data_IF_520223299263
#
_entry.id   IF_520223299263
#
_cell.length_a   1.000
_cell.length_b   1.000
_cell.length_c   1.000
_cell.angle_alpha   90.00
_cell.angle_beta   90.00
_cell.angle_gamma   90.00
#
_symmetry.space_group_name_H-M   'P 1'
#
loop_
_entity.id
_entity.type
_entity.pdbx_description
1 polymer ?
#
# COMPACT_ATOMS: atom_id res chain seq x y z
N UNK A 1 -7.42 -3.12 -15.21
CA UNK A 1 -7.83 -4.66 -15.08
C UNK A 1 -6.26 -5.22 -14.95
N UNK A 2 -5.75 -6.20 -14.43
CA UNK A 2 -4.39 -6.60 -13.86
C UNK A 2 -4.10 -8.27 -14.63
N UNK A 3 -3.75 -8.23 -15.63
CA UNK A 3 -3.74 -9.63 -17.22
C UNK A 3 -3.17 -10.41 -15.66
N UNK A 4 -2.20 -10.32 -15.44
CA UNK A 4 -1.02 -11.48 -14.48
C UNK A 4 -1.57 -11.72 -13.11
N UNK A 5 -2.69 -12.01 -13.02
CA UNK A 5 -3.50 -11.34 -11.29
C UNK A 5 -3.04 -13.40 -10.56
N UNK A 6 -2.41 -13.90 -11.94
CA UNK A 6 -2.20 -15.60 -11.63
C UNK A 6 -0.38 -16.09 -11.40
N UNK A 7 0.31 -15.09 -11.75
CA UNK A 7 1.36 -15.08 -11.83
C UNK A 7 1.97 -15.47 -10.37
N UNK A 8 1.94 -15.21 -9.22
CA UNK A 8 1.80 -15.08 -7.87
C UNK A 8 0.84 -14.31 -6.99
N UNK A 9 1.71 -14.28 -5.26
CA UNK A 9 0.91 -14.04 -4.83
C UNK A 9 0.25 -12.26 -4.58
N UNK A 10 1.81 -12.19 -4.89
CA UNK A 10 2.03 -10.18 -5.38
C UNK A 10 1.56 -9.82 -6.38
N UNK A 11 1.56 -10.37 -7.27
CA UNK A 11 0.33 -10.08 -8.81
C UNK A 11 -1.27 -9.99 -8.23
N UNK A 12 -1.29 -11.08 -7.31
CA UNK A 12 -2.58 -11.17 -7.05
C UNK A 12 -3.27 -10.29 -6.27
N UNK A 13 -2.51 -10.25 -5.16
CA UNK A 13 -2.53 -9.15 -3.91
C UNK A 13 -2.90 -7.65 -4.74
N UNK A 14 -1.90 -7.54 -5.67
CA UNK A 14 -1.74 -5.98 -6.19
C UNK A 14 -3.01 -6.07 -7.19
N UNK A 15 -3.62 -7.19 -7.74
CA UNK A 15 -5.01 -7.05 -8.32
C UNK A 15 -6.12 -6.13 -7.86
N UNK A 16 -6.01 -6.74 -6.25
CA UNK A 16 -7.07 -6.54 -5.53
C UNK A 16 -7.50 -5.12 -4.76
N UNK A 17 -5.44 -4.65 -4.72
CA UNK A 17 -5.39 -3.45 -4.48
C UNK A 17 -6.05 -2.18 -5.52
N UNK A 18 -5.27 -2.15 -6.53
CA UNK A 18 -6.11 -1.62 -7.70
C UNK A 18 -7.40 -1.43 -7.44
N UNK A 19 -8.16 -2.75 -7.70
CA UNK A 19 -10.04 -2.38 -7.53
C UNK A 19 -10.24 -1.57 -6.58
N UNK A 20 -9.23 -1.81 -5.39
CA UNK A 20 -10.08 -0.98 -4.46
C UNK A 20 -9.50 0.89 -4.54
N UNK A 21 -8.33 0.99 -5.06
CA UNK A 21 -7.69 2.44 -5.76
C UNK A 21 -8.53 2.91 -6.28
N UNK A 22 -8.82 2.24 -7.40
CA UNK A 22 -9.55 3.12 -8.52
C UNK A 22 -11.17 3.20 -8.44
N UNK A 23 -11.95 1.87 -7.60
CA UNK A 23 -13.54 1.66 -7.90
C UNK A 23 -13.96 2.71 -6.46
N UNK A 24 -12.86 2.84 -5.44
CA UNK A 24 -13.15 3.15 -4.05
C UNK A 24 -12.54 4.66 -3.80
N UNK A 25 -11.01 4.29 -4.00
CA UNK A 25 -10.48 5.86 -3.33
C UNK A 25 -10.48 6.50 -4.39
N UNK A 26 -10.20 6.91 -5.88
CA UNK A 26 -10.26 7.30 -7.23
C UNK A 26 -11.85 7.71 -7.30
N UNK A 27 -12.79 6.92 -7.13
CA UNK A 27 -14.19 7.16 -7.11
C UNK A 27 -15.05 8.59 -6.78
N UNK A 28 -14.23 8.33 -5.22
CA UNK A 28 -14.21 8.86 -4.07
C UNK A 28 -13.81 10.71 -4.31
N UNK A 29 -12.16 10.46 -4.90
CA UNK A 29 -11.90 11.73 -5.07
C UNK A 29 -12.21 12.47 -6.51
N UNK A 30 -12.68 11.85 -7.26
CA UNK A 30 -13.54 12.19 -8.48
C UNK A 30 -15.04 12.64 -8.22
N UNK A 31 -15.53 12.27 -7.18
CA UNK A 31 -16.64 12.51 -6.94
C UNK A 31 -16.69 14.58 -5.92
N UNK A 32 -14.92 14.69 -5.41
CA UNK A 32 -15.01 15.72 -4.93
C UNK A 32 -13.68 16.63 -6.00
N UNK A 33 -14.03 16.34 -7.57
CA UNK A 33 -13.00 16.88 -8.30
C UNK A 33 -11.37 16.66 -8.07
N UNK A 34 -10.92 15.87 -7.25
CA UNK A 34 -9.77 16.36 -6.57
C UNK A 34 -8.72 14.76 -6.86
N UNK A 35 -8.72 13.80 -7.83
CA UNK A 35 -8.32 12.92 -8.09
C UNK A 35 -6.45 12.96 -8.29
N UNK A 36 -5.89 12.61 -7.25
CA UNK A 36 -4.47 13.62 -6.79
C UNK A 36 -3.60 12.72 -7.90
N UNK A 37 -3.45 11.75 -8.54
CA UNK A 37 -3.09 11.30 -9.53
C UNK A 37 -4.02 10.39 -11.20
N UNK A 38 -4.01 10.66 -12.17
CA UNK A 38 -4.41 10.08 -12.88
C UNK A 38 -3.67 9.12 -13.55
N UNK A 39 -4.01 7.82 -13.64
CA UNK A 39 -2.98 6.99 -13.34
C UNK A 39 -1.92 6.57 -14.91
N UNK A 40 -1.23 6.80 -15.33
CA UNK A 40 -0.36 6.48 -15.98
C UNK A 40 -0.31 5.37 -17.13
N UNK A 41 -1.06 4.23 -17.20
CA UNK A 41 -1.49 3.01 -18.09
C UNK A 41 -3.00 3.56 -18.98
N UNK A 42 -3.52 4.72 -18.11
CA UNK A 42 -4.64 5.51 -19.32
C UNK A 42 -5.57 6.80 -18.46
N UNK A 43 -4.36 7.69 -18.77
CA UNK A 43 -4.76 9.50 -18.63
C UNK A 43 -5.32 10.17 -20.06
N UNK A 44 -6.15 11.05 -19.64
CA UNK A 44 -6.87 11.93 -20.80
C UNK A 44 -6.49 13.27 -20.27
N UNK A 45 -6.49 13.86 -21.16
CA UNK A 45 -6.12 15.54 -20.74
C UNK A 45 -6.21 16.57 -21.92
N UNK A 46 -6.66 17.50 -21.41
CA UNK A 46 -6.64 18.49 -22.78
C UNK A 46 -5.48 19.11 -23.05
N UNK A 47 -5.32 19.33 -24.23
CA UNK A 47 -4.35 19.81 -24.96
C UNK A 47 -3.79 21.13 -24.53
N UNK A 48 -4.60 21.78 -24.95
CA UNK A 48 -5.18 23.81 -24.52
C UNK A 48 -4.53 23.75 -23.12
N UNK A 49 -4.59 23.00 -22.30
CA UNK A 49 -4.28 23.05 -20.81
C UNK A 49 -2.64 22.68 -20.30
N UNK A 50 -2.39 21.43 -20.94
CA UNK A 50 -1.18 20.95 -21.05
C UNK A 50 0.27 21.54 -21.72
N UNK A 51 -0.27 22.47 -22.91
CA UNK A 51 0.57 23.36 -23.24
C UNK A 51 1.20 24.21 -22.24
N UNK A 52 0.01 25.36 -21.60
CA UNK A 52 0.19 26.23 -20.46
C UNK A 52 1.51 25.70 -19.36
N UNK A 53 1.76 24.52 -19.23
CA UNK A 53 2.99 24.16 -18.28
C UNK A 53 3.22 22.97 -18.41
N UNK A 54 3.63 22.32 -19.73
CA UNK A 54 4.38 20.92 -20.67
C UNK A 54 6.12 21.58 -20.10
N UNK A 55 6.26 22.16 -20.42
CA UNK A 55 8.38 22.40 -20.06
C UNK A 55 8.46 22.51 -18.88
N UNK A 56 7.39 23.17 -17.61
CA UNK A 56 7.78 23.02 -16.19
C UNK A 56 7.80 21.42 -15.99
N UNK A 57 6.59 20.84 -16.11
CA UNK A 57 6.55 19.51 -16.14
C UNK A 57 7.72 18.61 -16.35
N UNK A 58 7.98 18.62 -17.81
CA UNK A 58 8.93 17.85 -18.33
C UNK A 58 10.43 18.50 -17.54
N UNK A 59 10.91 19.38 -17.52
CA UNK A 59 12.15 20.03 -16.24
C UNK A 59 11.70 19.70 -14.87
N UNK A 60 11.11 19.17 -14.72
CA UNK A 60 10.68 18.92 -13.45
C UNK A 60 12.15 18.71 -12.53
N UNK A 61 12.66 19.67 -11.48
CA UNK A 61 13.64 19.38 -10.23
C UNK A 61 12.95 19.42 -9.36
N UNK A 62 13.51 18.86 -8.22
CA UNK A 62 13.24 18.32 -6.96
C UNK A 62 14.63 18.16 -6.39
N UNK A 63 15.11 19.46 -5.26
CA UNK A 63 16.00 19.58 -4.26
C UNK A 63 17.50 19.59 -5.93
N UNK A 64 17.28 20.24 -6.76
CA UNK A 64 18.20 20.56 -7.38
C UNK A 64 18.25 19.38 -8.85
N UNK A 65 17.99 18.19 -8.91
CA UNK A 65 17.88 17.42 -9.38
C UNK A 65 16.42 16.98 -10.16
N UNK A 66 16.95 16.54 -11.62
CA UNK A 66 16.16 15.83 -12.32
C UNK A 66 15.23 15.17 -12.12
N UNK A 67 13.66 14.73 -12.26
CA UNK A 67 12.23 14.18 -11.72
C UNK A 67 12.77 13.06 -13.13
N UNK A 68 13.05 11.67 -12.86
CA UNK A 68 13.21 10.63 -14.02
C UNK A 68 11.78 10.04 -13.94
N UNK A 69 11.01 10.12 -12.46
CA UNK A 69 9.68 9.30 -12.58
C UNK A 69 8.79 9.86 -11.55
N UNK A 70 7.34 9.67 -11.51
CA UNK A 70 6.05 9.71 -11.18
C UNK A 70 5.74 11.19 -12.15
N UNK A 71 5.88 10.98 -13.32
CA UNK A 71 5.36 12.09 -14.39
C UNK A 71 3.82 12.18 -14.31
N UNK A 72 2.81 11.26 -14.16
CA UNK A 72 1.73 10.46 -14.19
C UNK A 72 1.37 11.49 -13.00
N UNK A 73 1.68 11.29 -11.84
CA UNK A 73 1.29 12.50 -10.37
C UNK A 73 1.37 13.58 -11.31
N UNK A 74 3.04 14.05 -11.14
CA UNK A 74 3.44 15.12 -11.61
C UNK A 74 2.03 16.11 -12.30
N UNK A 75 2.22 15.68 -13.51
CA UNK A 75 1.14 15.70 -14.48
C UNK A 75 -0.16 16.18 -13.97
N UNK A 76 -1.06 15.54 -13.50
CA UNK A 76 -2.26 15.38 -12.24
C UNK A 76 -2.07 16.96 -11.29
N UNK A 77 -0.91 16.72 -10.73
CA UNK A 77 -0.39 17.52 -9.87
C UNK A 77 -0.27 19.50 -10.35
N UNK A 78 -0.25 19.03 -11.47
CA UNK A 78 0.09 20.66 -12.11
C UNK A 78 -1.34 20.91 -12.92
N UNK A 79 -2.26 20.02 -13.08
CA UNK A 79 -3.92 20.04 -13.57
C UNK A 79 -4.20 20.87 -12.16
N UNK A 80 -4.21 20.84 -11.08
CA UNK A 80 -4.65 20.83 -9.76
C UNK A 80 -4.03 22.28 -9.49
N UNK A 81 -2.58 22.35 -9.66
CA UNK A 81 -2.44 23.88 -9.58
C UNK A 81 -2.72 24.56 -9.93
N UNK A 82 -3.85 24.61 -11.30
CA UNK A 82 -4.13 25.90 -11.83
C UNK A 82 -5.73 25.60 -11.81
N UNK A 83 -6.00 24.83 -10.54
CA UNK A 83 -7.22 24.95 -10.09
C UNK A 83 -8.43 24.04 -11.05
N UNK A 84 -7.67 23.60 -12.26
CA UNK A 84 -8.53 22.69 -12.80
C UNK A 84 -9.28 21.30 -12.27
N UNK A 85 -10.78 20.54 -12.20
CA UNK A 85 -11.05 19.63 -11.60
C UNK A 85 -10.50 17.78 -12.71
N UNK A 86 -9.78 17.72 -11.53
CA UNK A 86 -9.43 16.00 -12.21
C UNK A 86 -10.33 14.86 -11.92
N UNK A 87 -10.57 14.28 -12.63
CA UNK A 87 -11.63 12.95 -12.82
C UNK A 87 -11.78 11.79 -12.91
N UNK A 88 -12.20 10.51 -12.59
CA UNK A 88 -11.93 9.10 -12.98
C UNK A 88 -13.51 8.56 -13.50
N UNK A 89 -12.99 7.90 -14.54
CA UNK A 89 -14.32 7.43 -15.14
C UNK A 89 -14.36 5.48 -14.79
N UNK A 90 -15.28 5.47 -14.54
CA UNK A 90 -14.88 3.52 -14.54
C UNK A 90 -15.33 3.46 -15.72
N UNK A 91 -15.58 3.19 -16.45
CA UNK A 91 -16.19 3.40 -18.31
C UNK A 91 -14.67 3.17 -18.86
N UNK A 92 -13.54 3.88 -18.74
CA UNK A 92 -12.08 3.92 -19.37
C UNK A 92 -11.44 2.76 -18.48
N UNK A 93 -11.07 1.32 -19.51
CA UNK A 93 -10.64 0.46 -19.47
C UNK A 93 -9.38 0.22 -20.20
N UNK A 94 -7.99 0.10 -19.38
CA UNK A 94 -7.04 -0.48 -19.29
C UNK A 94 -6.84 -1.70 -18.67
N UNK A 95 -6.03 -2.81 -19.46
CA UNK A 95 -5.50 -3.99 -19.48
C UNK A 95 -3.80 -3.69 -18.97
N UNK A 96 -3.41 -4.11 -17.75
CA UNK A 96 -1.81 -3.88 -17.48
C UNK A 96 -1.86 -4.95 -16.74
N UNK A 97 -0.42 -5.24 -16.21
CA UNK A 97 0.33 -6.40 -15.35
C UNK A 97 1.17 -5.62 -14.40
N UNK A 98 1.28 -6.26 -13.32
CA UNK A 98 2.20 -5.77 -12.35
C UNK A 98 3.43 -6.75 -11.62
N UNK A 99 4.22 -5.79 -11.27
CA UNK A 99 5.35 -7.14 -10.92
C UNK A 99 5.19 -8.22 -10.22
N UNK A 100 5.32 -9.64 -10.62
CA UNK A 100 4.96 -10.85 -9.82
C UNK A 100 5.68 -11.25 -8.75
N UNK A 101 7.24 -10.54 -9.17
CA UNK A 101 8.42 -10.91 -7.86
C UNK A 101 8.23 -9.66 -6.79
N UNK A 102 8.39 -9.91 -5.47
CA UNK A 102 8.02 -9.49 -4.83
C UNK A 102 9.06 -8.44 -4.17
N UNK A 103 10.42 -8.70 -4.88
CA UNK A 103 11.63 -7.50 -4.50
C UNK A 103 11.55 -6.63 -5.91
N UNK A 104 10.32 -7.09 -7.16
CA UNK A 104 10.45 -6.25 -8.15
C UNK A 104 9.05 -5.35 -7.58
N UNK A 105 8.39 -6.03 -7.14
CA UNK A 105 7.11 -5.41 -6.54
C UNK A 105 7.60 -3.90 -5.76
N UNK A 106 8.71 -4.25 -4.74
CA UNK A 106 9.14 -3.54 -3.70
C UNK A 106 9.92 -2.39 -4.10
N UNK A 107 10.19 -2.62 -4.97
CA UNK A 107 10.85 -1.28 -6.08
C UNK A 107 10.22 -0.26 -6.75
N UNK A 108 9.89 -1.25 -7.45
CA UNK A 108 8.11 -0.48 -7.99
C UNK A 108 7.39 0.59 -6.78
N UNK A 109 7.14 -0.07 -5.47
CA UNK A 109 6.50 1.05 -4.60
C UNK A 109 7.40 1.41 -3.55
N UNK A 110 8.66 1.34 -4.32
CA UNK A 110 9.59 2.77 -3.24
C UNK A 110 9.39 4.00 -4.57
N UNK A 111 9.92 3.26 -5.14
CA UNK A 111 9.62 4.79 -6.22
C UNK A 111 8.03 4.88 -6.27
N UNK A 112 7.06 4.79 -6.21
CA UNK A 112 5.82 5.31 -6.09
C UNK A 112 5.86 6.18 -5.34
N UNK A 113 6.58 5.72 -3.76
CA UNK A 113 6.65 6.62 -2.70
C UNK A 113 7.19 7.55 -2.34
N UNK A 114 8.34 7.55 -3.17
CA UNK A 114 9.46 8.77 -3.50
C UNK A 114 8.47 9.67 -3.82
N UNK A 115 8.06 9.75 -5.69
CA UNK A 115 7.32 10.56 -5.93
C UNK A 115 5.92 10.84 -4.97
N UNK A 116 5.37 9.65 -4.84
CA UNK A 116 4.11 10.74 -3.93
C UNK A 116 4.41 11.50 -2.81
N UNK A 117 5.56 11.32 -1.89
CA UNK A 117 5.92 12.51 -0.83
C UNK A 117 6.24 13.47 -1.59
N UNK A 118 7.14 13.40 -2.65
CA UNK A 118 6.96 14.95 -3.82
C UNK A 118 6.08 15.48 -3.52
N UNK A 119 5.47 14.96 -4.78
CA UNK A 119 4.07 15.60 -5.06
C UNK A 119 3.07 15.80 -4.06
N UNK A 120 3.34 15.52 -2.64
CA UNK A 120 2.35 15.95 -1.62
C UNK A 120 2.83 16.97 -1.05
N UNK A 121 4.02 17.42 -1.33
CA UNK A 121 5.05 18.92 -0.69
C UNK A 121 4.24 19.72 -1.82
N UNK A 122 4.61 19.36 -3.12
CA UNK A 122 3.87 20.43 -3.89
C UNK A 122 2.03 20.64 -4.14
N UNK A 123 1.77 19.41 -3.74
CA UNK A 123 -0.14 19.62 -3.94
C UNK A 123 0.23 20.59 -2.56
N UNK A 124 0.92 20.18 -1.55
CA UNK A 124 0.00 21.03 0.04
C UNK A 124 -0.15 22.46 -0.76
N UNK A 125 0.44 23.11 -1.46
CA UNK A 125 0.88 24.56 -1.90
C UNK A 125 -0.48 24.93 -2.89
N UNK A 126 -1.46 24.60 -3.13
CA UNK A 126 -2.73 24.29 -3.93
C UNK A 126 -3.87 23.64 -3.66
N UNK A 127 -3.86 23.04 -1.63
CA UNK A 127 -5.42 22.87 -1.53
C UNK A 127 -6.10 23.52 -0.96
N UNK A 128 -6.26 25.23 -1.26
CA UNK A 128 -6.70 26.24 -1.14
C UNK A 128 -7.62 26.23 -1.87
N UNK A 129 -7.47 25.66 -3.65
CA UNK A 129 -7.92 25.88 -4.94
C UNK A 129 -9.03 24.87 -4.91
N UNK A 130 -9.41 23.89 -4.24
CA UNK A 130 -10.02 22.51 -4.40
C UNK A 130 -10.96 22.48 -2.92
N UNK A 131 -11.78 21.08 -2.93
CA UNK A 131 -12.40 20.68 -1.88
C UNK A 131 -11.53 20.87 -0.51
N UNK A 132 -11.94 20.67 0.66
CA UNK A 132 -11.83 20.18 1.67
C UNK A 132 -11.23 18.90 2.18
N UNK A 133 -12.04 17.96 1.44
CA UNK A 133 -11.61 16.58 1.16
C UNK A 133 -10.30 16.31 0.79
N UNK A 134 -10.10 17.12 -0.13
CA UNK A 134 -8.72 17.13 -0.84
C UNK A 134 -7.41 17.20 0.40
N UNK A 135 -7.87 18.32 0.82
CA UNK A 135 -6.96 18.50 2.09
C UNK A 135 -7.09 17.34 3.44
N UNK A 136 -8.10 17.13 3.63
CA UNK A 136 -8.25 15.94 4.64
C UNK A 136 -7.51 14.69 4.15
N UNK A 137 -7.82 14.32 2.93
CA UNK A 137 -7.18 12.93 2.31
C UNK A 137 -5.80 13.00 2.47
N UNK A 138 -5.22 14.04 1.98
CA UNK A 138 -3.86 14.29 2.19
C UNK A 138 -3.14 14.45 3.42
N UNK A 139 -4.13 14.72 4.44
CA UNK A 139 -3.35 15.27 6.05
C UNK A 139 -3.49 13.58 6.25
N UNK A 140 -4.23 12.57 5.97
CA UNK A 140 -4.26 11.45 6.14
C UNK A 140 -3.58 10.61 5.72
N UNK A 141 -3.31 10.46 4.64
CA UNK A 141 -2.43 9.75 3.78
C UNK A 141 -1.17 10.29 4.10
N UNK A 142 -0.55 11.68 4.20
CA UNK A 142 0.72 11.79 4.52
C UNK A 142 1.12 11.36 6.10
N UNK A 143 -0.56 11.85 6.93
CA UNK A 143 0.17 11.39 8.28
C UNK A 143 0.13 10.33 9.34
N UNK A 144 -0.95 9.98 8.90
CA UNK A 144 -1.56 8.38 9.43
C UNK A 144 -0.28 7.34 9.38
N UNK A 145 0.66 7.15 8.82
CA UNK A 145 2.02 6.22 8.49
C UNK A 145 2.68 6.49 9.84
N UNK A 146 2.77 7.30 10.23
CA UNK A 146 3.83 7.98 11.17
C UNK A 146 2.86 7.50 12.81
N UNK A 147 1.87 7.96 12.49
CA UNK A 147 1.18 7.84 13.57
C UNK A 147 0.90 5.76 13.80
N UNK A 148 0.89 5.26 13.02
CA UNK A 148 0.53 3.95 12.86
C UNK A 148 1.70 3.30 13.62
N UNK A 149 2.90 4.30 13.30
CA UNK A 149 4.37 3.45 13.40
C UNK A 149 4.68 3.81 14.62
N UNK A 150 4.53 4.83 15.15
CA UNK A 150 4.92 5.29 16.57
C UNK A 150 3.84 4.46 17.79
N UNK A 151 3.15 4.06 17.41
CA UNK A 151 1.60 3.08 18.16
C UNK A 151 1.91 1.79 18.17
N UNK A 152 2.82 1.29 16.83
CA UNK A 152 3.13 -0.59 16.94
C UNK A 152 4.55 -0.65 17.38
N UNK A 153 5.35 0.79 17.21
CA UNK A 153 6.64 0.62 18.33
C UNK A 153 6.43 0.89 19.72
N UNK A 154 5.78 1.73 19.96
CA UNK A 154 5.40 1.94 21.64
C UNK A 154 4.65 0.80 22.13
N UNK A 155 3.67 -0.09 21.57
CA UNK A 155 3.06 -1.35 21.82
C UNK A 155 4.19 -2.64 21.86
N UNK A 156 4.92 -2.66 20.89
CA UNK A 156 6.32 -3.86 21.30
C UNK A 156 7.43 -3.50 21.70
N UNK A 157 7.66 -2.27 22.45
CA UNK A 157 8.42 -2.41 23.75
C UNK A 157 7.90 -1.96 24.98
N UNK A 158 6.62 -1.46 25.15
CA UNK A 158 6.15 -0.78 26.21
C UNK A 158 4.79 -1.68 26.66
N UNK A 159 4.20 -1.89 26.07
CA UNK A 159 2.79 -2.64 26.01
C UNK A 159 3.34 -3.88 26.51
N UNK A 160 1.89 -5.05 26.48
CA UNK A 160 2.07 -6.24 27.09
C UNK A 160 1.72 -6.94 26.19
N UNK A 161 2.13 -8.65 25.94
CA UNK A 161 1.43 -9.22 24.73
C UNK A 161 0.47 -9.42 24.61
N UNK A 162 -0.43 -9.38 25.58
CA UNK A 162 -2.14 -9.16 25.39
C UNK A 162 -2.28 -7.90 24.26
N UNK A 163 -1.45 -6.83 24.19
CA UNK A 163 -1.92 -5.21 23.93
C UNK A 163 -0.96 -5.87 22.58
N UNK A 164 0.02 -6.34 22.57
CA UNK A 164 0.51 -6.92 21.38
C UNK A 164 -0.49 -7.84 20.29
N UNK A 165 -0.94 -8.62 21.09
CA UNK A 165 -1.73 -9.90 20.13
C UNK A 165 -3.16 -8.77 20.18
N UNK A 166 -3.70 -8.23 20.94
CA UNK A 166 -4.99 -7.55 20.58
C UNK A 166 -4.86 -6.51 19.87
N UNK A 167 -3.82 -5.85 19.21
CA UNK A 167 -3.65 -5.24 18.26
C UNK A 167 -3.72 -5.13 16.94
N UNK A 168 -3.17 -6.81 16.87
CA UNK A 168 -2.88 -7.69 15.69
C UNK A 168 -4.10 -7.80 15.35
N UNK A 169 -4.97 -8.58 16.09
CA UNK A 169 -6.78 -8.94 15.91
C UNK A 169 -7.30 -7.45 15.42
N UNK A 170 -7.24 -6.50 16.16
CA UNK A 170 -8.04 -5.47 15.76
C UNK A 170 -7.55 -5.06 14.23
N UNK A 171 -6.06 -5.04 13.81
CA UNK A 171 -5.85 -4.77 12.21
C UNK A 171 -6.65 -5.56 11.25
N UNK A 172 -6.46 -7.12 11.70
CA UNK A 172 -6.83 -8.36 10.91
C UNK A 172 -8.66 -7.96 10.98
N UNK A 173 -9.66 -7.93 11.67
CA UNK A 173 -10.89 -7.70 11.99
C UNK A 173 -11.26 -6.70 11.16
N UNK A 174 -10.67 -5.33 11.14
CA UNK A 174 -10.89 -4.07 10.48
C UNK A 174 -10.86 -4.55 9.24
N UNK A 175 -9.17 -4.89 8.88
CA UNK A 175 -9.05 -5.45 7.28
C UNK A 175 -10.16 -6.22 6.81
N UNK A 176 -10.92 -7.39 7.54
CA UNK A 176 -11.88 -8.21 6.88
C UNK A 176 -13.59 -7.57 6.85
N UNK A 177 -13.24 -6.20 7.53
CA UNK A 177 -14.50 -5.28 7.61
C UNK A 177 -14.31 -4.95 6.40
N UNK A 178 -13.01 -3.92 5.65
CA UNK A 178 -12.79 -3.50 4.70
C UNK A 178 -12.82 -4.29 3.44
N UNK A 179 -12.51 -5.87 3.62
CA UNK A 179 -12.69 -6.85 2.75
C UNK A 179 -14.16 -7.13 2.48
N UNK A 180 -14.70 -7.67 3.24
CA UNK A 180 -16.19 -7.58 3.38
C UNK A 180 -17.19 -6.70 2.10
N UNK A 181 -16.50 -5.32 2.63
CA UNK A 181 -17.28 -4.11 2.34
C UNK A 181 -17.25 -4.10 1.04
N UNK A 182 -15.67 -4.74 0.39
CA UNK A 182 -15.34 -4.44 -0.88
C UNK A 182 -16.12 -5.61 -1.94
N UNK A 183 -16.26 -7.07 -0.79
CA UNK A 183 -16.79 -8.02 -1.38
C UNK A 183 -18.36 -7.54 -1.80
N UNK A 184 -19.36 -7.36 -1.00
CA UNK A 184 -20.27 -6.50 -1.45
C UNK A 184 -20.43 -5.48 -2.51
N UNK A 185 -19.44 -4.60 -2.80
CA UNK A 185 -18.83 -3.60 -3.81
C UNK A 185 -18.93 -3.81 -5.22
N UNK A 186 -18.05 -5.28 -4.94
CA UNK A 186 -17.40 -5.95 -6.46
C UNK A 186 -18.59 -7.13 -6.37
N UNK A 187 -19.89 -7.26 -6.09
CA UNK A 187 -20.29 -8.56 -5.89
C UNK A 187 -19.71 -9.73 -6.32
N UNK A 188 -18.35 -9.87 -5.30
CA UNK A 188 -17.29 -10.94 -5.99
C UNK A 188 -16.75 -11.57 -4.40
N UNK A 189 -16.58 -12.24 -3.89
CA UNK A 189 -16.10 -12.90 -2.58
C UNK A 189 -14.27 -13.04 -2.73
N UNK A 190 -13.79 -13.01 -4.04
CA UNK A 190 -12.34 -13.23 -4.30
C UNK A 190 -11.96 -11.63 -3.39
N UNK A 191 -12.32 -10.51 -3.25
CA UNK A 191 -12.00 -9.64 -2.36
C UNK A 191 -11.87 -9.64 -1.00
N UNK A 192 -11.90 -11.21 -0.30
CA UNK A 192 -12.09 -11.65 0.84
C UNK A 192 -10.59 -11.05 1.39
N UNK A 193 -9.84 -11.57 0.46
CA UNK A 193 -8.67 -11.43 0.39
C UNK A 193 -7.70 -10.26 0.78
N UNK A 194 -8.41 -9.18 0.52
CA UNK A 194 -8.22 -7.80 0.67
C UNK A 194 -7.82 -7.96 1.92
N UNK A 195 -8.32 -8.73 2.93
CA UNK A 195 -8.21 -8.99 4.64
C UNK A 195 -6.14 -9.10 4.70
N UNK A 196 -5.89 -9.80 4.16
CA UNK A 196 -4.53 -10.05 3.89
C UNK A 196 -3.47 -8.76 3.71
N UNK A 197 -3.92 -7.49 2.51
CA UNK A 197 -3.11 -6.75 2.44
C UNK A 197 -2.45 -5.66 3.45
N UNK A 198 -3.58 -6.06 4.80
CA UNK A 198 -2.74 -5.50 5.96
C UNK A 198 -1.26 -5.44 6.35
N UNK A 199 -0.72 -7.11 6.17
CA UNK A 199 0.27 -7.68 6.95
C UNK A 199 1.43 -7.00 5.66
N UNK A 200 0.90 -6.69 4.00
CA UNK A 200 1.73 -6.75 3.62
C UNK A 200 1.92 -5.48 3.39
N UNK A 201 1.03 -4.42 4.20
CA UNK A 201 1.26 -2.65 4.28
C UNK A 201 2.37 -3.13 5.68
N UNK A 202 1.83 -3.49 6.58
CA UNK A 202 2.82 -3.44 7.94
C UNK A 202 4.06 -3.75 7.46
N UNK A 203 4.50 -4.86 7.09
CA UNK A 203 6.15 -5.31 6.69
C UNK A 203 6.64 -4.94 5.94
N UNK A 204 5.68 -4.44 4.88
CA UNK A 204 6.47 -4.02 3.17
C UNK A 204 6.47 -2.54 2.92
N UNK A 205 5.14 -1.95 3.27
CA UNK A 205 5.18 -0.59 2.24
C UNK A 205 5.24 0.23 3.39
N UNK A 206 5.14 0.16 4.68
CA UNK A 206 5.64 0.92 6.04
C UNK A 206 6.69 1.27 6.18
N UNK A 207 7.81 0.25 6.12
CA UNK A 207 9.06 0.54 6.24
C UNK A 207 9.75 1.34 5.39
N UNK A 208 9.03 0.81 3.57
CA UNK A 208 9.74 1.33 2.74
C UNK A 208 9.10 3.31 2.23
N UNK A 209 7.59 3.63 3.00
CA UNK A 209 7.44 4.74 3.21
C UNK A 209 9.22 5.76 3.87
N UNK A 210 9.57 5.29 4.71
CA UNK A 210 10.57 6.15 5.07
C UNK A 210 12.06 6.10 4.88
N UNK A 211 12.19 5.10 4.40
CA UNK A 211 13.71 5.12 3.31
C UNK A 211 13.37 5.57 2.00
N UNK A 212 11.90 5.99 1.37
CA UNK A 212 11.46 6.54 0.47
C UNK A 212 11.77 7.91 0.42
N UNK A 213 11.39 8.31 1.91
CA UNK A 213 11.44 9.78 2.04
C UNK A 213 13.28 10.57 2.22
N UNK A 214 13.85 9.22 2.89
CA UNK A 214 15.26 9.72 3.37
C UNK A 214 15.59 9.37 1.64
N UNK A 215 15.53 8.91 1.01
CA UNK A 215 15.55 8.72 -0.26
C UNK A 215 15.27 9.34 -1.65
N UNK A 216 14.73 10.18 -1.01
CA UNK A 216 14.02 10.62 -1.75
C UNK A 216 14.09 11.40 -3.55
N UNK A 217 15.63 11.79 -3.20
CA UNK A 217 16.20 12.88 -3.93
C UNK A 217 17.41 11.87 -4.90
N UNK A 218 17.31 10.45 -4.80
CA UNK A 218 17.57 9.43 -5.66
C UNK A 218 16.37 8.83 -7.15
N UNK A 219 16.79 9.58 -7.85
CA UNK A 219 16.17 9.74 -9.38
C UNK A 219 16.53 8.10 -10.11
N UNK A 220 17.43 7.18 -9.32
CA UNK A 220 17.37 6.22 -10.12
C UNK A 220 16.15 5.43 -10.24
N UNK A 221 16.28 4.67 -11.45
CA UNK A 221 14.73 3.46 -11.53
C UNK A 221 14.40 2.14 -10.90
N UNK A 222 15.49 1.96 -10.38
CA UNK A 222 15.42 0.96 -9.27
C UNK A 222 15.42 -0.52 -9.48
N UNK A 223 14.57 -0.28 -10.96
CA UNK A 223 14.17 -1.92 -11.67
C UNK A 223 14.40 -1.81 -13.33
N UNK A 224 14.88 -2.23 -13.81
CA UNK A 224 15.32 -3.17 -15.04
C UNK A 224 14.13 -2.97 -16.08
N UNK A 225 14.23 -3.21 -17.24
CA UNK A 225 13.63 -2.79 -18.49
C UNK A 225 12.94 -4.64 -17.96
N UNK A 226 11.66 -4.79 -19.18
CA UNK A 226 10.58 -6.34 -18.66
C UNK A 226 11.49 -7.35 -18.87
N UNK A 227 11.98 -7.53 -19.43
CA UNK A 227 13.25 -8.50 -20.37
C UNK A 227 14.74 -8.85 -19.42
N UNK A 228 15.27 -7.76 -18.80
CA UNK A 228 16.38 -7.68 -18.21
C UNK A 228 16.07 -7.73 -16.46
N UNK A 229 16.64 -8.89 -15.86
CA UNK A 229 15.97 -8.69 -13.98
C UNK A 229 17.12 -8.12 -13.54
N UNK A 230 17.40 -6.94 -13.22
CA UNK A 230 18.69 -6.36 -12.18
C UNK A 230 17.84 -6.44 -10.94
N UNK A 231 18.75 -7.43 -9.98
CA UNK A 231 18.47 -7.80 -8.32
C UNK A 231 18.63 -6.13 -7.83
N UNK A 232 17.94 -5.28 -7.44
CA UNK A 232 18.16 -4.40 -6.48
C UNK A 232 17.56 -4.70 -5.66
N UNK A 233 18.62 -4.95 -4.18
CA UNK A 233 18.02 -5.23 -3.20
C UNK A 233 18.34 -4.55 -2.15
N UNK A 234 18.39 -2.86 -2.30
CA UNK A 234 18.49 -1.77 -1.42
C UNK A 234 16.70 -2.01 -0.60
N UNK A 235 15.84 -2.19 -1.11
CA UNK A 235 14.38 -2.23 -0.55
C UNK A 235 14.62 -2.99 0.64
N UNK A 236 14.84 -4.20 0.65
CA UNK A 236 14.68 -4.98 1.73
C UNK A 236 15.34 -4.08 2.74
N UNK A 237 16.43 -3.41 2.96
CA UNK A 237 17.03 -2.84 4.13
C UNK A 237 16.25 -2.49 4.96
N UNK A 238 15.26 -1.43 5.09
CA UNK A 238 13.98 -0.65 5.57
C UNK A 238 13.16 -2.05 6.15
N UNK A 239 13.14 -2.84 5.41
CA UNK A 239 12.35 -4.04 5.94
C UNK A 239 12.95 -4.85 7.15
N UNK A 240 14.08 -5.23 6.95
CA UNK A 240 15.12 -6.17 7.77
C UNK A 240 15.46 -4.79 9.14
N UNK A 241 15.49 -3.49 8.90
CA UNK A 241 15.36 -2.65 9.97
C UNK A 241 14.31 -2.84 11.02
N UNK A 242 12.93 -2.77 9.87
CA UNK A 242 11.90 -2.96 10.97
C UNK A 242 11.57 -3.83 11.48
N UNK A 243 11.73 -5.39 10.66
CA UNK A 243 11.85 -6.16 11.45
C UNK A 243 12.55 -6.34 12.80
N UNK A 244 13.92 -5.47 12.54
CA UNK A 244 14.95 -5.99 13.99
C UNK A 244 13.92 -5.21 15.24
N UNK A 245 13.72 -4.01 14.86
CA UNK A 245 13.06 -3.52 15.90
C UNK A 245 11.85 -3.77 16.06
N UNK A 246 11.48 -4.42 15.52
CA UNK A 246 9.79 -5.43 15.84
C UNK A 246 10.12 -6.66 16.74
N UNK A 247 10.70 -7.44 16.25
CA UNK A 247 11.35 -8.50 16.79
C UNK A 247 12.08 -8.23 18.06
N UNK A 248 13.28 -7.38 18.11
CA UNK A 248 13.65 -6.72 19.79
C UNK A 248 12.98 -6.31 20.49
N UNK A 249 11.70 -6.06 20.30
CA UNK A 249 11.15 -5.24 21.24
C UNK A 249 9.77 -6.46 21.71
N UNK A 250 9.39 -7.14 20.93
CA UNK A 250 8.72 -8.13 20.78
C UNK A 250 9.78 -9.20 22.41
N UNK A 251 10.84 -9.44 22.00
CA UNK A 251 11.59 -9.82 22.56
C UNK A 251 12.12 -9.56 23.84
N UNK A 252 12.29 -8.23 24.26
CA UNK A 252 12.10 -7.81 25.59
C UNK A 252 10.75 -7.37 26.24
N UNK A 253 9.72 -7.46 25.14
CA UNK A 253 8.56 -7.76 26.08
C UNK A 253 8.65 -8.80 26.50
N UNK A 254 8.52 -10.07 26.15
CA UNK A 254 8.77 -11.52 26.72
C UNK A 254 9.41 -11.85 27.28
N UNK A 255 10.80 -11.26 27.62
CA UNK A 255 11.43 -10.78 28.76
C UNK A 255 11.37 -10.54 30.03
N UNK A 256 10.97 -9.13 29.61
CA UNK A 256 10.13 -8.10 31.01
C UNK A 256 9.01 -9.42 31.57
N UNK A 257 7.77 -9.61 30.93
CA UNK A 257 6.69 -10.34 31.20
C UNK A 257 7.14 -11.65 32.18
N UNK A 258 8.00 -12.34 31.38
CA UNK A 258 8.54 -13.38 32.13
C UNK A 258 9.17 -13.64 33.52
N UNK A 259 9.40 -12.24 33.88
CA UNK A 259 10.05 -12.04 35.23
C UNK A 259 8.72 -11.78 36.13
N UNK A 260 7.49 -11.80 35.59
CA UNK A 260 5.90 -10.98 36.70
C UNK A 260 5.93 -12.28 37.15
N UNK A 261 4.86 -11.89 37.64
CA UNK A 261 4.18 -13.08 38.83
C UNK A 261 2.74 -13.53 37.79
N UNK A 262 2.88 -14.51 37.09
CA UNK A 262 2.56 -15.03 36.40
C UNK A 262 1.26 -16.07 37.09
N UNK A 263 0.92 -16.43 38.39
CA UNK A 263 -0.05 -17.19 39.30
C UNK A 263 -1.06 -15.80 39.59
N UNK A 264 -0.78 -14.83 39.48
CA UNK A 264 -1.68 -13.91 40.13
C UNK A 264 -2.76 -13.73 39.58
N UNK A 265 -4.42 -13.84 40.27
CA UNK A 265 -5.72 -13.45 39.24
C UNK A 265 -5.55 -12.76 38.34
N UNK A 266 -4.75 -11.47 37.79
CA UNK A 266 -4.46 -11.02 36.52
C UNK A 266 -4.40 -11.89 35.56
N UNK A 267 -3.28 -12.28 36.09
CA UNK A 267 -2.58 -13.02 34.75
C UNK A 267 -2.54 -14.35 34.52
N UNK A 268 -3.26 -14.78 35.25
CA UNK A 268 -4.56 -16.43 35.03
C UNK A 268 -5.43 -15.79 33.91
N UNK A 269 -6.33 -14.85 33.83
CA UNK A 269 -7.11 -14.44 33.09
C UNK A 269 -6.30 -13.63 31.88
N UNK A 270 -5.16 -13.09 31.98
CA UNK A 270 -4.53 -12.68 30.78
C UNK A 270 -3.85 -13.65 29.93
N UNK A 271 -3.51 -15.29 30.49
CA UNK A 271 -3.37 -16.29 29.61
C UNK A 271 -4.53 -16.65 29.02
N UNK A 272 -5.59 -16.50 29.11
CA UNK A 272 -6.86 -17.27 28.84
C UNK A 272 -7.23 -16.37 27.44
N UNK A 273 -6.59 -15.00 27.64
CA UNK A 273 -6.97 -14.04 26.60
C UNK A 273 -5.75 -13.90 25.71
N UNK A 274 -4.69 -14.48 25.91
CA UNK A 274 -3.45 -14.77 24.88
C UNK A 274 -3.95 -15.86 23.98
N UNK A 275 -4.38 -16.94 24.84
CA UNK A 275 -4.59 -18.16 24.02
C UNK A 275 -5.90 -18.26 22.95
N UNK A 276 -7.13 -18.05 23.41
CA UNK A 276 -8.17 -17.57 22.41
C UNK A 276 -7.55 -16.28 21.45
N UNK A 277 -7.08 -15.29 21.68
CA UNK A 277 -6.75 -14.44 20.82
C UNK A 277 -5.49 -15.01 19.59
N UNK A 278 -4.69 -15.97 20.26
CA UNK A 278 -3.20 -16.34 19.53
C UNK A 278 -4.00 -17.19 18.39
N UNK A 279 -4.62 -18.45 19.07
CA UNK A 279 -5.78 -19.33 18.56
C UNK A 279 -6.54 -18.86 17.31
N UNK A 280 -7.35 -17.73 17.66
CA UNK A 280 -8.48 -16.95 16.78
C UNK A 280 -7.45 -16.28 15.50
N UNK A 281 -6.37 -15.59 15.77
CA UNK A 281 -5.62 -14.94 14.60
C UNK A 281 -4.91 -16.20 14.14
N UNK A 282 -3.77 -17.00 14.69
CA UNK A 282 -3.35 -18.23 14.11
C UNK A 282 -3.94 -18.74 12.55
N UNK A 283 -5.35 -19.48 13.25
CA UNK A 283 -6.56 -19.85 12.89
C UNK A 283 -6.71 -19.24 11.29
N UNK A 284 -7.09 -17.95 11.46
CA UNK A 284 -7.50 -17.23 10.38
C UNK A 284 -6.30 -17.22 9.35
N UNK A 285 -5.37 -16.81 9.84
CA UNK A 285 -4.10 -16.87 8.60
C UNK A 285 -4.46 -18.26 7.72
N UNK A 286 -3.80 -19.65 8.73
CA UNK A 286 -4.12 -20.55 8.20
C UNK A 286 -5.17 -20.79 7.07
N UNK A 287 -6.48 -20.50 7.38
CA UNK A 287 -8.02 -20.64 6.45
C UNK A 287 -7.66 -19.98 5.27
N UNK A 288 -6.90 -18.21 5.22
CA UNK A 288 -7.24 -18.01 4.07
C UNK A 288 -5.89 -18.17 3.60
N UNK A 289 -4.85 -18.52 4.10
CA UNK A 289 -3.53 -19.48 3.24
C UNK A 289 -4.05 -20.25 2.38
N UNK A 290 -4.69 -21.45 3.30
CA UNK A 290 -5.59 -22.55 2.49
C UNK A 290 -6.76 -22.01 1.54
N UNK A 291 -7.43 -21.13 1.61
CA UNK A 291 -8.58 -20.93 0.65
C UNK A 291 -7.27 -19.97 -1.07
N UNK A 292 -6.81 -19.60 -0.59
CA UNK A 292 -5.51 -19.25 -1.36
C UNK A 292 -5.06 -19.75 -2.31
N UNK A 293 -4.36 -21.28 -1.67
CA UNK A 293 -3.82 -22.13 -2.14
C UNK A 293 -4.60 -22.78 -3.18
N UNK A 294 -5.82 -23.12 -2.25
CA UNK A 294 -6.84 -24.32 -3.11
C UNK A 294 -7.88 -23.79 -4.13
N UNK A 295 -7.93 -22.62 -3.96
CA UNK A 295 -9.04 -21.41 -4.52
C UNK A 295 -8.39 -20.95 -6.01
N UNK A 296 -7.27 -19.91 -5.57
CA UNK A 296 -6.74 -19.29 -6.47
C UNK A 296 -5.53 -19.49 -7.40
N UNK A 297 -4.65 -20.28 -6.78
CA UNK A 297 -3.49 -21.17 -7.39
C UNK A 297 -3.85 -22.31 -8.12
N UNK A 298 -5.13 -22.74 -7.13
CA UNK A 298 -5.22 -24.00 -7.95
C UNK A 298 -4.04 -25.30 -8.34
N UNK A 299 -3.72 -25.60 -7.20
CA UNK A 299 -2.33 -26.67 -6.53
C UNK A 299 -1.49 -26.87 -7.91
N UNK A 300 -2.29 -27.59 -9.53
CA UNK A 300 -1.72 -27.88 -10.36
C UNK A 300 -1.72 -27.45 -11.68
N UNK A 301 -2.02 -25.85 -11.69
CA UNK A 301 -2.35 -25.35 -13.19
C UNK A 301 -0.74 -24.89 -13.69
N UNK A 302 -0.16 -25.27 -15.36
CA UNK A 302 0.57 -24.68 -15.84
C UNK A 302 0.27 -23.02 -16.46
N UNK A 303 1.17 -22.11 -16.23
CA UNK A 303 1.64 -21.04 -16.21
C UNK A 303 1.15 -20.74 -17.96
N UNK A 304 0.07 -20.05 -18.31
CA UNK A 304 -0.18 -19.49 -19.40
C UNK A 304 0.70 -17.92 -19.91
N UNK A 305 1.67 -18.66 -20.84
CA UNK A 305 2.44 -17.48 -21.23
C UNK A 305 1.93 -16.43 -21.69
N UNK A 306 0.33 -16.69 -22.42
CA UNK A 306 -0.36 -15.53 -22.79
C UNK A 306 -1.75 -15.04 -22.42
N UNK A 307 -2.33 -14.42 -22.61
CA UNK A 307 -3.57 -13.88 -22.00
C UNK A 307 -4.46 -13.59 -23.03
N UNK A 308 -5.62 -14.30 -23.20
CA UNK A 308 -6.86 -14.17 -23.53
C UNK A 308 -7.73 -12.81 -23.01
N UNK A 309 -7.61 -11.77 -24.06
CA UNK A 309 -8.54 -10.52 -23.72
C UNK A 309 -9.92 -10.53 -24.55
N UNK A 310 -11.01 -11.29 -23.89
CA UNK A 310 -11.93 -10.97 -24.39
C UNK A 310 -12.56 -9.40 -24.17
N UNK A 311 -12.48 -8.38 -25.31
CA UNK A 311 -12.45 -6.78 -25.21
C UNK A 311 -14.59 -6.51 -25.07
#
# INVERSE_FOLDING_TARGET
>A
MILNLKDSYISFMSSLRYWMAFNVERACQSFFDCVSCISGPLGLYRNDLLRQFLEDWYNQKFLGKHCTFGDDRHLTNRMLSLGYATKYTARSKCYTETPSQFLRWLNQQMRWTKSYFREWLYNAMWWHKHSLWMTYESIVAGIFPFFVTATIIRLFWMGTLWNILWVLCCIQLIGLIKAAYACILRQNLVMIFMSLYSALYMTSLLPTKYFAMITINKSSWGTSGRRKIVGNYIPILPLSIWAAILLSGLGYTIYRESKEDWTSAAKKEEIKYLIYGAVAYVSYWLIMILIYWVWIRKLCRKRSQSYNINV
#
